data_IF_788532696274
#
_entry.id   IF_788532696274
#
_cell.length_a   1.000
_cell.length_b   1.000
_cell.length_c   1.000
_cell.angle_alpha   90.00
_cell.angle_beta   90.00
_cell.angle_gamma   90.00
#
_symmetry.space_group_name_H-M   'P 1'
#
loop_
_entity.id
_entity.type
_entity.pdbx_description
1 polymer ?
#
# COMPACT_ATOMS: atom_id res chain seq x y z
N UNK A 1 -7.75 -25.28 3.06
CA UNK A 1 -6.55 -25.06 3.50
C UNK A 1 -6.42 -23.76 2.04
N UNK A 2 -6.38 -22.37 3.20
CA UNK A 2 -7.10 -21.26 2.46
C UNK A 2 -6.24 -20.33 0.97
N UNK A 3 -5.11 -20.84 0.79
CA UNK A 3 -4.37 -20.33 -0.88
C UNK A 3 -3.85 -21.58 -1.15
N UNK A 4 -4.21 -22.31 -2.64
CA UNK A 4 -2.92 -23.14 -3.41
C UNK A 4 -1.68 -22.41 -2.55
N UNK A 5 -0.84 -23.35 -2.12
CA UNK A 5 1.02 -23.00 -2.18
C UNK A 5 1.42 -22.45 -3.41
N UNK A 6 0.88 -22.35 -4.41
CA UNK A 6 0.99 -22.42 -5.74
C UNK A 6 0.88 -20.45 -5.96
N UNK A 7 -0.41 -20.52 -5.39
CA UNK A 7 -1.22 -18.94 -5.49
C UNK A 7 0.05 -17.88 -4.40
N UNK A 8 -0.03 -18.61 -2.98
CA UNK A 8 0.38 -17.69 -2.29
C UNK A 8 2.49 -17.74 -2.88
N UNK A 9 2.91 -18.31 -3.05
CA UNK A 9 4.37 -18.60 -3.56
C UNK A 9 4.20 -17.65 -4.83
N UNK A 10 2.93 -17.28 -5.96
CA UNK A 10 3.36 -16.58 -6.99
C UNK A 10 2.92 -15.18 -6.23
N UNK A 11 2.19 -14.80 -5.70
CA UNK A 11 1.92 -13.54 -4.75
C UNK A 11 2.90 -12.92 -3.97
N UNK A 12 3.75 -14.04 -3.15
CA UNK A 12 4.94 -13.40 -2.65
C UNK A 12 5.95 -13.18 -3.58
N UNK A 13 5.91 -14.11 -4.50
CA UNK A 13 7.26 -13.74 -5.98
C UNK A 13 6.86 -11.96 -6.37
N UNK A 14 6.13 -11.95 -6.98
CA UNK A 14 5.04 -10.45 -7.49
C UNK A 14 5.66 -9.05 -6.18
N UNK A 15 5.33 -10.24 -5.28
CA UNK A 15 5.27 -8.93 -4.16
C UNK A 15 6.94 -8.87 -3.79
N UNK A 16 7.77 -9.79 -3.85
CA UNK A 16 9.32 -9.14 -3.71
C UNK A 16 9.57 -8.59 -4.96
N UNK A 17 9.22 -8.84 -6.53
CA UNK A 17 9.87 -8.25 -7.47
C UNK A 17 9.31 -6.95 -6.99
N UNK A 18 7.89 -6.53 -6.68
CA UNK A 18 7.57 -4.74 -6.83
C UNK A 18 8.17 -4.37 -5.87
N UNK A 19 8.67 -4.77 -4.61
CA UNK A 19 9.35 -4.24 -3.03
C UNK A 19 10.69 -4.03 -3.97
N UNK A 20 11.22 -5.00 -4.56
CA UNK A 20 12.99 -4.67 -4.77
C UNK A 20 12.78 -3.49 -6.36
N UNK A 21 11.92 -3.34 -6.31
CA UNK A 21 11.93 -2.15 -8.40
C UNK A 21 11.41 -1.34 -7.82
N UNK A 22 10.57 -1.23 -6.55
CA UNK A 22 10.45 0.38 -5.58
C UNK A 22 11.09 0.87 -5.39
N UNK A 23 11.85 -0.31 -4.28
CA UNK A 23 13.41 0.46 -3.63
C UNK A 23 14.28 1.04 -4.58
N UNK A 24 14.82 -0.27 -5.67
CA UNK A 24 15.83 0.45 -6.65
C UNK A 24 15.15 2.02 -7.47
N UNK A 25 13.82 2.30 -7.99
CA UNK A 25 13.67 3.21 -8.54
C UNK A 25 13.12 4.48 -7.40
N UNK A 26 13.52 4.07 -6.09
CA UNK A 26 12.46 5.22 -5.47
C UNK A 26 13.17 6.41 -5.39
N UNK A 27 14.43 7.18 -5.80
CA UNK A 27 14.33 8.12 -6.24
C UNK A 27 13.78 8.58 -7.14
N UNK A 28 13.85 8.29 -8.75
CA UNK A 28 13.44 8.51 -9.30
C UNK A 28 11.93 8.79 -9.47
N UNK A 29 11.01 7.77 -8.57
CA UNK A 29 9.54 7.76 -8.43
C UNK A 29 9.18 9.00 -8.09
N UNK A 30 9.82 9.41 -6.69
CA UNK A 30 9.45 10.94 -5.66
C UNK A 30 10.11 11.88 -6.61
N UNK A 31 11.20 11.99 -7.69
CA UNK A 31 10.85 12.98 -8.74
C UNK A 31 10.17 13.13 -8.87
N UNK A 32 9.69 12.29 -10.21
CA UNK A 32 8.50 12.57 -11.11
C UNK A 32 7.41 12.56 -10.18
N UNK A 33 6.90 12.40 -9.17
CA UNK A 33 6.11 12.85 -8.08
C UNK A 33 6.04 14.26 -7.81
N UNK A 34 6.90 14.89 -7.33
CA UNK A 34 7.35 16.54 -7.28
C UNK A 34 7.51 17.01 -8.59
N UNK A 35 7.60 17.06 -9.66
CA UNK A 35 7.92 17.90 -10.68
C UNK A 35 7.90 16.93 -12.16
N UNK A 36 7.03 16.95 -12.92
CA UNK A 36 7.28 15.59 -13.93
C UNK A 36 7.71 16.85 -15.10
N UNK A 37 7.75 17.97 -15.32
CA UNK A 37 8.24 19.15 -15.84
C UNK A 37 9.90 19.00 -15.91
N UNK A 38 10.53 18.99 -14.98
CA UNK A 38 11.65 19.02 -14.31
C UNK A 38 12.05 18.16 -14.44
N UNK A 39 11.39 16.82 -14.15
CA UNK A 39 12.11 15.33 -14.39
C UNK A 39 12.49 15.42 -15.82
N UNK A 40 11.44 15.40 -16.97
CA UNK A 40 11.64 15.21 -18.00
C UNK A 40 12.66 16.26 -18.51
N UNK A 41 12.96 17.88 -18.19
CA UNK A 41 14.45 18.25 -18.83
C UNK A 41 15.51 17.63 -18.08
N UNK A 42 15.67 17.04 -17.07
CA UNK A 42 16.80 16.56 -16.52
C UNK A 42 17.27 15.22 -17.22
N UNK A 43 16.37 14.47 -18.45
CA UNK A 43 16.62 13.70 -19.22
C UNK A 43 15.61 12.26 -18.80
N UNK A 44 15.07 12.48 -17.74
CA UNK A 44 14.73 11.31 -17.18
C UNK A 44 13.24 11.41 -17.87
N UNK A 45 13.32 9.74 -18.28
CA UNK A 45 11.74 9.35 -19.48
C UNK A 45 10.62 8.72 -18.20
N UNK A 46 9.94 9.84 -17.91
CA UNK A 46 9.42 9.72 -17.39
C UNK A 46 7.68 8.62 -17.26
N UNK A 47 7.81 8.40 -18.92
CA UNK A 47 6.90 7.42 -19.68
C UNK A 47 7.31 6.03 -19.16
N UNK A 48 8.44 5.92 -18.96
CA UNK A 48 9.34 4.41 -18.45
C UNK A 48 8.84 4.00 -17.07
N UNK A 49 8.98 5.48 -16.17
CA UNK A 49 8.48 5.29 -14.36
C UNK A 49 7.09 4.86 -14.84
N UNK A 50 6.29 5.74 -14.97
CA UNK A 50 4.69 5.68 -15.01
C UNK A 50 4.59 3.76 -15.68
N UNK A 51 5.60 3.86 -16.63
CA UNK A 51 5.09 2.12 -17.14
C UNK A 51 5.56 1.03 -16.60
N UNK A 52 6.77 1.39 -15.62
CA UNK A 52 7.29 0.47 -14.93
C UNK A 52 6.40 0.12 -13.55
N UNK A 53 5.39 1.12 -12.54
CA UNK A 53 5.08 1.83 -11.54
C UNK A 53 3.58 0.47 -12.70
N UNK A 54 2.82 1.33 -13.00
CA UNK A 54 1.38 0.71 -13.55
C UNK A 54 1.36 -1.08 -13.62
N UNK A 55 2.38 -1.24 -14.54
CA UNK A 55 3.23 -2.78 -14.91
C UNK A 55 3.03 -3.48 -13.19
N UNK A 56 3.70 -2.96 -12.17
CA UNK A 56 3.93 -3.96 -11.08
C UNK A 56 2.51 -3.63 -10.12
N UNK A 57 2.14 -2.27 -10.48
CA UNK A 57 0.68 -2.28 -9.40
C UNK A 57 -0.21 -3.15 -9.98
N UNK A 58 -0.48 -3.51 -11.65
CA UNK A 58 -0.80 -4.67 -12.06
C UNK A 58 -1.19 -5.51 -11.39
N UNK A 59 0.15 -6.08 -11.78
CA UNK A 59 1.02 -7.67 -11.11
C UNK A 59 0.33 -7.61 -9.80
N UNK A 60 0.25 -6.64 -9.20
CA UNK A 60 0.01 -6.52 -7.92
C UNK A 60 -1.40 -6.97 -7.52
N UNK A 61 -2.02 -6.02 -7.98
CA UNK A 61 -3.64 -6.03 -7.69
C UNK A 61 -4.67 -7.26 -8.34
N UNK A 62 -3.89 -7.82 -9.85
CA UNK A 62 -4.32 -9.16 -9.88
C UNK A 62 -3.83 -10.53 -9.23
N UNK A 63 -2.45 -10.31 -8.25
CA UNK A 63 -2.23 -10.96 -7.13
C UNK A 63 -3.06 -11.26 -6.04
N UNK A 64 -3.40 -9.82 -5.66
CA UNK A 64 -4.71 -9.50 -4.34
C UNK A 64 -5.34 -9.99 -4.76
N UNK A 65 -6.23 -9.94 -5.93
CA UNK A 65 -7.70 -9.86 -6.17
C UNK A 65 -8.23 -11.89 -5.79
N UNK A 66 -6.70 -12.35 -6.09
CA UNK A 66 -6.82 -13.87 -6.25
C UNK A 66 -6.92 -14.59 -4.37
N UNK A 67 -5.97 -13.85 -3.84
CA UNK A 67 -5.83 -14.32 -2.17
C UNK A 67 -6.76 -14.17 -1.47
N UNK A 68 -7.23 -12.65 -2.16
CA UNK A 68 -7.97 -11.99 -0.64
C UNK A 68 -9.71 -11.26 -0.93
N UNK A 69 -9.37 -11.08 -2.61
CA UNK A 69 -10.73 -10.21 -3.13
C UNK A 69 -10.67 -8.97 -3.56
N UNK A 70 -11.60 -8.49 -4.67
CA UNK A 70 -11.63 -7.15 -4.74
C UNK A 70 -11.95 -6.43 -3.81
N UNK A 71 -12.34 -6.39 -2.97
CA UNK A 71 -12.85 -5.11 -2.09
C UNK A 71 -11.44 -4.72 -0.77
N UNK A 72 -11.02 -5.81 -0.83
CA UNK A 72 -9.81 -5.56 0.63
C UNK A 72 -8.99 -5.40 -0.11
N UNK A 73 -8.59 -5.72 -1.69
CA UNK A 73 -7.53 -5.49 -2.43
C UNK A 73 -7.46 -4.02 -2.46
N UNK A 74 -8.65 -3.03 -2.72
CA UNK A 74 -8.78 -1.32 -2.76
C UNK A 74 -8.33 -1.04 -1.70
N UNK A 75 -9.03 -1.74 -0.59
CA UNK A 75 -9.01 -1.44 0.89
C UNK A 75 -7.22 -0.90 1.63
N UNK A 76 -7.06 -2.55 0.61
CA UNK A 76 -4.98 -2.41 1.15
C UNK A 76 -4.36 -1.17 0.22
N UNK A 77 -4.48 -1.24 -0.65
CA UNK A 77 -3.90 -0.52 -1.90
C UNK A 77 -3.91 1.30 -1.16
N UNK A 78 -5.29 1.59 -0.87
CA UNK A 78 -5.78 3.27 -0.26
C UNK A 78 -5.47 3.56 0.98
N UNK A 79 -6.05 2.90 1.98
CA UNK A 79 -5.89 3.54 3.08
C UNK A 79 -4.38 3.48 3.65
N UNK A 80 -3.69 2.08 3.70
CA UNK A 80 -2.17 2.46 4.08
C UNK A 80 -1.57 3.54 3.95
N UNK A 81 -1.78 4.06 2.82
CA UNK A 81 -1.18 5.26 1.64
C UNK A 81 -1.42 6.17 2.56
N UNK A 82 -3.04 6.37 2.48
CA UNK A 82 -3.46 7.73 3.03
C UNK A 82 -3.13 7.86 4.45
N UNK A 83 -3.35 6.65 5.09
CA UNK A 83 -2.77 6.99 6.90
C UNK A 83 -1.19 7.70 6.55
N UNK A 84 -0.41 6.62 5.69
CA UNK A 84 0.96 7.42 5.71
C UNK A 84 1.43 8.80 5.34
N UNK A 85 0.43 9.35 4.39
CA UNK A 85 0.78 10.60 3.48
C UNK A 85 0.10 11.54 5.16
N UNK A 86 -0.67 11.16 5.57
CA UNK A 86 -1.58 12.09 7.07
C UNK A 86 -0.17 12.11 7.55
N UNK A 87 0.23 11.28 8.21
CA UNK A 87 1.21 11.29 9.08
C UNK A 87 2.94 11.56 9.06
N UNK A 88 2.89 11.19 7.54
CA UNK A 88 4.15 11.82 7.78
C UNK A 88 4.34 13.32 6.30
N UNK A 89 5.62 13.78 6.97
CA UNK A 89 5.76 15.08 6.06
C UNK A 89 7.13 14.16 4.84
N UNK A 90 7.82 13.25 4.99
CA UNK A 90 8.53 12.85 4.28
C UNK A 90 8.15 11.30 3.26
N UNK A 91 8.46 11.58 2.33
CA UNK A 91 8.69 10.72 1.06
C UNK A 91 8.66 9.17 1.64
N UNK A 92 9.79 9.33 2.08
CA UNK A 92 10.48 7.70 3.08
C UNK A 92 9.57 7.28 4.13
N UNK A 93 8.98 8.56 4.81
CA UNK A 93 8.39 8.22 6.14
C UNK A 93 7.02 7.76 5.95
N UNK A 94 6.49 7.96 4.44
CA UNK A 94 5.01 7.60 3.98
C UNK A 94 5.34 6.21 3.72
N UNK A 95 6.18 6.02 3.05
CA UNK A 95 6.39 4.55 2.96
C UNK A 95 6.53 3.93 3.64
N UNK A 96 7.26 4.11 4.62
CA UNK A 96 7.40 2.99 6.13
C UNK A 96 6.29 3.18 6.91
N UNK A 97 5.57 4.33 7.04
CA UNK A 97 4.13 4.47 8.15
C UNK A 97 3.62 3.28 6.94
N UNK A 98 2.69 3.84 5.93
CA UNK A 98 1.42 2.88 5.12
C UNK A 98 2.19 1.45 5.02
N UNK A 99 3.34 0.68 4.97
CA UNK A 99 3.86 -0.58 4.80
C UNK A 99 3.77 -0.96 6.67
N UNK A 100 4.02 -0.28 7.73
CA UNK A 100 4.06 -0.50 8.92
C UNK A 100 2.24 -0.97 9.65
N UNK A 101 1.88 -0.05 8.74
CA UNK A 101 -0.01 0.56 9.26
C UNK A 101 -0.51 -1.01 8.45
N UNK A 102 -0.13 -1.37 7.36
CA UNK A 102 -0.63 -2.19 6.45
C UNK A 102 -0.41 -3.58 7.23
N UNK A 103 0.83 -3.92 7.67
CA UNK A 103 1.57 -4.82 8.05
C UNK A 103 0.42 -5.28 9.09
N UNK A 104 1.18 -4.40 10.35
CA UNK A 104 0.27 -4.19 11.52
C UNK A 104 -1.06 -4.57 11.16
N UNK A 105 -2.15 -3.87 10.66
CA UNK A 105 -3.87 -4.25 10.71
C UNK A 105 -4.04 -5.65 10.36
N UNK A 106 -3.02 -6.17 9.20
CA UNK A 106 -3.25 -6.95 8.59
C UNK A 106 -3.10 -8.45 9.08
N UNK A 107 -1.90 -8.42 10.16
CA UNK A 107 -1.77 -9.07 11.03
C UNK A 107 -2.39 -9.47 12.82
N UNK A 108 -3.08 -8.05 12.99
CA UNK A 108 -3.93 -7.79 13.77
C UNK A 108 -5.53 -8.02 13.16
N UNK A 109 -5.96 -7.72 12.18
CA UNK A 109 -6.91 -8.41 12.10
C UNK A 109 -7.20 -10.02 11.10
N UNK A 110 -5.99 -10.50 11.16
CA UNK A 110 -6.19 -11.93 10.76
C UNK A 110 -6.07 -12.74 12.27
N UNK A 111 -5.52 -11.94 13.43
CA UNK A 111 -5.65 -12.60 14.53
C UNK A 111 -7.15 -12.42 15.28
N UNK A 112 -7.33 -11.15 15.03
CA UNK A 112 -9.01 -11.36 15.83
C UNK A 112 -9.95 -12.15 14.72
N UNK A 113 -10.05 -11.83 13.68
CA UNK A 113 -10.71 -12.55 12.96
C UNK A 113 -10.63 -14.20 13.20
N UNK A 114 -9.58 -14.69 13.22
CA UNK A 114 -9.39 -16.10 13.76
C UNK A 114 -10.11 -16.26 15.15
N UNK A 115 -10.26 -15.14 15.97
CA UNK A 115 -11.15 -15.09 17.58
C UNK A 115 -12.44 -14.68 17.36
N UNK A 116 -13.13 -14.34 16.41
CA UNK A 116 -14.26 -13.67 16.31
C UNK A 116 -15.00 -14.89 15.17
N UNK A 117 -14.62 -15.84 15.04
CA UNK A 117 -14.92 -16.39 13.89
C UNK A 117 -15.38 -15.59 12.92
N UNK A 118 -14.42 -14.58 12.44
CA UNK A 118 -15.10 -13.19 11.38
C UNK A 118 -14.44 -13.75 9.94
N UNK A 119 -14.78 -13.01 8.72
CA UNK A 119 -14.33 -13.12 7.54
C UNK A 119 -13.18 -12.35 8.01
N UNK A 120 -11.88 -12.87 7.39
CA UNK A 120 -10.21 -11.80 7.77
C UNK A 120 -10.61 -10.44 6.92
N UNK A 121 -11.32 -10.60 5.90
CA UNK A 121 -11.37 -10.03 4.56
C UNK A 121 -12.04 -8.44 5.03
N UNK A 122 -13.00 -8.97 6.39
CA UNK A 122 -13.88 -7.54 7.03
C UNK A 122 -13.18 -7.04 8.20
N UNK A 123 -12.73 -7.87 8.88
CA UNK A 123 -11.84 -7.24 10.11
C UNK A 123 -10.69 -6.55 9.98
N UNK A 124 -9.78 -7.25 8.72
CA UNK A 124 -8.72 -6.54 8.46
C UNK A 124 -9.18 -4.77 7.40
N UNK A 125 -9.83 -5.07 6.72
CA UNK A 125 -10.62 -3.68 6.32
C UNK A 125 -11.31 -2.75 6.91
N UNK A 126 -11.71 -2.99 7.87
CA UNK A 126 -12.47 -2.13 9.16
C UNK A 126 -11.59 -1.81 10.13
N UNK A 127 -10.34 -2.45 10.36
CA UNK A 127 -9.43 -2.13 11.40
C UNK A 127 -8.13 -0.82 10.24
N UNK A 128 -8.46 -0.88 9.06
CA UNK A 128 -7.61 0.16 8.45
C UNK A 128 -8.72 1.53 8.13
N UNK A 129 -9.88 0.98 7.81
CA UNK A 129 -10.76 2.44 7.90
C UNK A 129 -10.59 3.07 9.84
N UNK A 130 -10.85 2.06 10.45
CA UNK A 130 -10.46 2.92 11.66
C UNK A 130 -9.73 4.07 12.25
N UNK A 131 -8.46 3.19 11.62
CA UNK A 131 -7.23 3.73 11.81
C UNK A 131 -6.97 5.03 11.00
N UNK A 132 -7.83 4.66 9.57
CA UNK A 132 -7.93 5.95 8.93
C UNK A 132 -8.19 6.82 9.15
N UNK A 133 -9.59 6.67 9.86
CA UNK A 133 -10.56 8.15 10.62
C UNK A 133 -9.87 8.47 11.87
N UNK A 134 -8.89 7.36 12.45
CA UNK A 134 -8.67 8.17 13.63
C UNK A 134 -7.51 9.33 13.25
N UNK A 135 -7.05 8.74 12.18
CA UNK A 135 -5.64 9.81 11.20
C UNK A 135 -6.49 11.16 11.06
N UNK A 136 -7.45 10.82 10.28
CA UNK A 136 -8.15 12.06 10.13
C UNK A 136 -9.35 12.72 11.27
N UNK A 137 -9.36 12.03 12.53
CA UNK A 137 -9.49 13.10 13.79
C UNK A 137 -8.20 13.63 13.97
N UNK A 138 -7.15 13.36 14.58
CA UNK A 138 -6.03 13.42 15.18
C UNK A 138 -5.97 14.71 14.53
N UNK A 139 -5.55 14.87 12.89
CA UNK A 139 -4.76 15.60 12.45
C UNK A 139 -5.97 17.14 12.20
N UNK A 140 -7.36 16.73 12.37
CA UNK A 140 -8.37 17.95 12.48
C UNK A 140 -8.26 18.48 13.53
N UNK A 141 -7.47 17.69 15.09
CA UNK A 141 -7.26 18.65 16.12
C UNK A 141 -6.03 19.30 16.32
N UNK A 142 -4.92 19.48 15.09
CA UNK A 142 -3.71 19.76 14.74
C UNK A 142 -4.30 21.26 14.10
N UNK A 143 -4.78 21.33 13.31
CA UNK A 143 -5.43 22.28 12.21
C UNK A 143 -6.14 23.30 13.15
N UNK A 144 -6.70 23.18 14.63
CA UNK A 144 -7.20 24.44 15.15
C UNK A 144 -6.71 25.00 15.85
N UNK A 145 -5.00 24.91 16.34
CA UNK A 145 -4.45 25.74 17.28
C UNK A 145 -3.71 26.47 16.49
#
# INVERSE_FOLDING_TARGET
MLASQEEAVFALSIAALAVVAVLLTYREQVYVGIDREFARLTGLRVWAYDLLVFTLLALATVGLIKVVGFVLEHVLLLLPSAVGVRLSRSSKGVLAISACASISASLAGLCLAVLLDQSPAGVVGFLLLSAYLASLLLKRRAGHR
#
